data_IF_152390948919
#
_entry.id   IF_152390948919
#
_cell.length_a   1.000
_cell.length_b   1.000
_cell.length_c   1.000
_cell.angle_alpha   90.00
_cell.angle_beta   90.00
_cell.angle_gamma   90.00
#
_symmetry.space_group_name_H-M   'P 1'
#
loop_
_entity.id
_entity.type
_entity.pdbx_description
1 polymer ?
#
# COMPACT_ATOMS: atom_id res chain seq x y z
N UNK A 1 -28.92 53.97 35.20
CA UNK A 1 -28.41 53.49 34.07
C UNK A 1 -28.70 52.77 33.29
N UNK A 2 -29.65 52.51 32.29
CA UNK A 2 -29.98 51.60 31.47
C UNK A 2 -29.06 51.44 29.99
N UNK A 3 -28.29 50.29 30.20
CA UNK A 3 -27.48 49.95 29.09
C UNK A 3 -28.35 49.68 27.63
N UNK A 4 -28.23 50.73 27.11
CA UNK A 4 -28.76 50.67 25.92
C UNK A 4 -28.66 49.74 24.72
N UNK A 5 -29.38 48.33 24.44
CA UNK A 5 -29.60 47.35 23.29
C UNK A 5 -29.26 47.92 21.92
N UNK A 6 -28.02 48.25 21.60
CA UNK A 6 -27.63 48.57 19.95
C UNK A 6 -27.95 47.13 19.01
N UNK A 7 -28.89 47.20 18.61
CA UNK A 7 -29.60 46.06 17.82
C UNK A 7 -28.78 46.48 16.79
N UNK A 8 -27.47 44.76 16.30
CA UNK A 8 -27.20 44.94 15.30
C UNK A 8 -27.85 45.80 13.61
N UNK A 9 -27.52 45.97 12.93
CA UNK A 9 -27.81 46.68 11.71
C UNK A 9 -28.35 45.10 10.85
N UNK A 10 -29.07 44.95 10.09
CA UNK A 10 -29.65 43.82 9.47
C UNK A 10 -28.48 43.19 8.54
N UNK A 11 -27.42 43.93 8.05
CA UNK A 11 -26.78 43.59 7.21
C UNK A 11 -25.26 42.77 7.77
N UNK A 12 -24.78 43.11 8.70
CA UNK A 12 -23.87 42.21 10.06
C UNK A 12 -24.33 41.58 10.20
N UNK A 13 -25.57 41.05 10.54
CA UNK A 13 -26.55 39.82 10.77
C UNK A 13 -26.55 38.53 9.88
N UNK A 14 -26.87 39.25 8.45
CA UNK A 14 -26.97 38.27 7.36
C UNK A 14 -25.20 38.04 6.77
N UNK A 15 -24.60 39.03 7.16
CA UNK A 15 -23.07 38.92 7.03
C UNK A 15 -22.12 37.68 7.91
N UNK A 16 -22.23 37.91 9.34
CA UNK A 16 -22.38 37.08 10.18
C UNK A 16 -23.31 35.19 10.42
N UNK A 17 -24.44 35.27 9.42
CA UNK A 17 -24.46 34.16 8.99
C UNK A 17 -24.16 33.24 7.95
N UNK A 18 -23.75 34.60 6.86
CA UNK A 18 -22.96 33.89 5.66
C UNK A 18 -21.68 33.72 5.98
N UNK A 19 -20.83 34.29 6.69
CA UNK A 19 -19.33 33.74 7.24
C UNK A 19 -19.42 32.41 7.80
N UNK A 20 -20.39 32.18 8.95
CA UNK A 20 -20.47 31.07 9.49
C UNK A 20 -20.82 29.89 8.40
N UNK A 21 -22.05 30.13 7.42
CA UNK A 21 -21.72 29.15 6.17
C UNK A 21 -20.83 28.52 5.90
N UNK A 22 -19.66 29.76 5.22
CA UNK A 22 -18.49 29.81 4.62
C UNK A 22 -17.68 28.80 5.28
N UNK A 23 -17.74 29.17 6.72
CA UNK A 23 -16.79 28.32 7.50
C UNK A 23 -17.16 26.97 7.94
N UNK A 24 -18.38 26.54 7.87
CA UNK A 24 -18.64 25.42 8.14
C UNK A 24 -18.38 24.29 6.64
N UNK A 25 -18.75 25.09 5.77
CA UNK A 25 -18.25 24.47 4.17
C UNK A 25 -16.75 24.30 4.46
N UNK A 26 -15.68 25.21 4.82
CA UNK A 26 -14.52 25.27 4.56
C UNK A 26 -13.79 24.30 4.99
N UNK A 27 -14.37 23.94 6.76
CA UNK A 27 -14.11 22.78 7.26
C UNK A 27 -14.63 21.75 6.34
N UNK A 28 -15.88 21.27 6.55
CA UNK A 28 -16.33 20.30 5.65
C UNK A 28 -16.01 19.88 4.34
N UNK A 29 -14.98 20.67 3.54
CA UNK A 29 -14.32 20.71 2.40
C UNK A 29 -13.03 20.29 2.72
N UNK A 30 -12.26 20.84 3.51
CA UNK A 30 -10.59 19.97 3.85
C UNK A 30 -10.95 18.65 4.53
N UNK A 31 -12.52 18.12 5.61
CA UNK A 31 -12.04 16.66 5.65
C UNK A 31 -12.21 16.04 4.59
N UNK A 32 -13.36 16.36 3.67
CA UNK A 32 -13.28 15.62 2.71
C UNK A 32 -12.13 15.13 1.49
N UNK A 33 -11.64 16.67 1.26
CA UNK A 33 -10.11 16.48 0.82
C UNK A 33 -8.84 15.72 1.13
N UNK A 34 -8.98 15.56 2.25
CA UNK A 34 -8.03 14.96 3.12
C UNK A 34 -8.51 13.50 3.14
N UNK A 35 -9.89 13.12 3.15
CA UNK A 35 -10.62 11.59 2.96
C UNK A 35 -9.71 11.37 1.33
N UNK A 36 -10.37 11.59 0.96
CA UNK A 36 -10.04 11.56 -0.76
C UNK A 36 -8.14 10.77 -0.73
N UNK A 37 -7.25 12.15 -0.38
CA UNK A 37 -6.02 11.55 -0.15
C UNK A 37 -5.85 10.07 0.02
N UNK A 38 -6.56 10.39 1.33
CA UNK A 38 -6.01 8.88 2.10
C UNK A 38 -6.14 7.77 1.51
N UNK A 39 -7.61 7.94 0.99
CA UNK A 39 -8.17 6.69 0.18
C UNK A 39 -7.24 6.34 -0.87
N UNK A 40 -6.66 7.35 -1.49
CA UNK A 40 -5.87 6.92 -3.02
C UNK A 40 -4.41 6.32 -2.27
N UNK A 41 -3.97 7.55 -0.97
CA UNK A 41 -2.80 6.85 -0.56
C UNK A 41 -2.52 5.18 -0.37
N UNK A 42 -4.03 4.60 0.44
CA UNK A 42 -4.38 3.40 1.00
C UNK A 42 -4.45 2.57 -0.21
N UNK A 43 -5.18 2.74 -1.28
CA UNK A 43 -5.32 2.12 -2.46
C UNK A 43 -3.98 2.17 -3.44
N UNK A 44 -2.83 3.16 -3.12
CA UNK A 44 -1.64 3.13 -3.80
C UNK A 44 -0.88 2.31 -2.78
N UNK A 45 -1.05 2.38 -1.80
CA UNK A 45 -0.19 0.84 -1.10
C UNK A 45 -0.35 -0.12 -1.05
N UNK A 46 -1.61 -0.48 -1.02
CA UNK A 46 -2.32 -1.88 -1.59
C UNK A 46 -1.62 -2.50 -2.57
N UNK A 47 -1.90 -1.85 -3.55
CA UNK A 47 -1.70 -1.84 -5.07
C UNK A 47 0.52 -2.02 -5.69
N UNK A 48 0.97 -1.53 -4.38
CA UNK A 48 2.80 -1.37 -4.46
C UNK A 48 2.69 -2.75 -3.24
N UNK A 49 2.19 -3.44 -2.54
CA UNK A 49 2.21 -4.70 -1.44
C UNK A 49 2.03 -5.64 -2.30
N UNK A 50 0.92 -5.56 -3.32
CA UNK A 50 0.53 -6.86 -4.44
C UNK A 50 1.83 -7.03 -5.31
N UNK A 51 2.03 -5.99 -5.69
CA UNK A 51 3.24 -5.98 -7.00
C UNK A 51 4.49 -6.69 -6.19
N UNK A 52 4.74 -6.30 -4.81
CA UNK A 52 6.04 -6.27 -3.98
C UNK A 52 6.01 -8.31 -3.96
N UNK A 53 4.73 -8.54 -3.53
CA UNK A 53 4.30 -10.19 -2.79
C UNK A 53 4.63 -10.53 -4.94
N UNK A 54 3.67 -10.24 -5.62
CA UNK A 54 4.14 -10.80 -7.22
C UNK A 54 5.92 -10.99 -7.48
N UNK A 55 6.06 -9.93 -6.96
CA UNK A 55 7.88 -10.05 -8.05
C UNK A 55 8.70 -11.11 -7.12
N UNK A 56 8.42 -11.13 -5.66
CA UNK A 56 8.98 -11.97 -4.52
C UNK A 56 8.45 -13.75 -5.15
N UNK A 57 7.34 -13.50 -5.86
CA UNK A 57 7.06 -15.03 -6.62
C UNK A 57 7.58 -15.43 -7.67
N UNK A 58 7.49 -14.11 -8.32
CA UNK A 58 8.67 -14.05 -9.67
C UNK A 58 9.68 -15.05 -9.49
N UNK A 59 10.70 -14.13 -8.43
CA UNK A 59 11.99 -14.25 -8.12
C UNK A 59 12.08 -15.64 -7.42
N UNK A 60 10.99 -16.02 -6.59
CA UNK A 60 11.30 -17.78 -6.37
C UNK A 60 10.60 -18.69 -7.41
N UNK A 61 10.33 -18.24 -8.58
CA UNK A 61 10.08 -19.30 -9.59
C UNK A 61 11.01 -19.33 -10.17
N UNK A 62 11.97 -18.51 -10.84
CA UNK A 62 13.23 -18.04 -11.36
C UNK A 62 13.96 -18.95 -10.69
N UNK A 63 14.30 -19.23 -9.06
CA UNK A 63 15.22 -19.52 -8.57
C UNK A 63 15.13 -20.85 -8.60
N UNK A 64 13.63 -21.24 -8.54
CA UNK A 64 13.12 -23.05 -8.49
C UNK A 64 13.54 -23.62 -10.21
N UNK A 65 13.41 -22.57 -10.87
CA UNK A 65 13.68 -22.82 -12.85
C UNK A 65 15.19 -23.10 -12.81
N UNK A 66 16.33 -22.49 -12.36
CA UNK A 66 17.56 -22.13 -12.04
C UNK A 66 18.33 -23.72 -11.27
N UNK A 67 17.78 -23.91 -10.61
CA UNK A 67 17.86 -25.28 -9.68
C UNK A 67 17.70 -26.44 -10.59
N UNK A 68 16.34 -26.31 -10.97
CA UNK A 68 15.74 -27.37 -11.59
C UNK A 68 17.27 -27.66 -13.41
N UNK A 69 17.22 -26.41 -14.06
CA UNK A 69 18.48 -26.46 -15.17
C UNK A 69 19.58 -26.98 -14.65
N UNK A 70 20.33 -26.77 -13.34
CA UNK A 70 21.07 -27.47 -13.06
C UNK A 70 21.12 -28.63 -12.56
N UNK A 71 20.37 -29.28 -11.50
CA UNK A 71 19.95 -30.40 -11.35
C UNK A 71 19.89 -31.07 -12.57
N UNK A 72 19.14 -30.87 -13.69
CA UNK A 72 19.25 -31.54 -14.87
C UNK A 72 20.85 -32.23 -15.60
N UNK A 73 21.17 -31.22 -15.53
CA UNK A 73 22.60 -30.39 -15.64
C UNK A 73 23.56 -31.96 -15.19
N UNK A 74 23.73 -31.74 -14.06
CA UNK A 74 24.40 -32.45 -13.19
C UNK A 74 23.73 -33.78 -12.94
N UNK A 75 22.43 -33.86 -13.28
CA UNK A 75 22.10 -35.62 -13.51
C UNK A 75 22.47 -36.48 -14.93
N UNK A 76 23.08 -35.56 -16.20
CA UNK A 76 23.39 -35.85 -17.61
C UNK A 76 24.93 -35.98 -17.12
N UNK A 77 25.48 -35.41 -16.64
CA UNK A 77 27.19 -35.17 -16.16
C UNK A 77 27.33 -36.99 -15.11
N UNK A 78 26.29 -36.76 -14.13
CA UNK A 78 26.40 -38.13 -13.40
C UNK A 78 25.93 -39.07 -14.26
N UNK A 79 24.97 -39.59 -15.05
CA UNK A 79 24.90 -40.19 -16.01
C UNK A 79 26.15 -41.04 -17.14
N UNK A 80 26.49 -39.85 -17.78
CA UNK A 80 27.45 -39.86 -18.44
C UNK A 80 28.89 -40.76 -17.99
N UNK A 81 28.83 -40.44 -16.75
CA UNK A 81 30.30 -41.05 -15.46
C UNK A 81 29.57 -42.87 -15.10
N UNK A 82 29.03 -42.97 -15.62
CA UNK A 82 28.22 -44.04 -15.19
C UNK A 82 28.09 -43.95 -13.28
N UNK A 83 27.33 -42.65 -13.02
CA UNK A 83 26.81 -42.43 -11.56
C UNK A 83 25.37 -42.16 -11.50
N UNK A 84 24.51 -43.07 -10.61
CA UNK A 84 23.29 -42.70 -10.44
C UNK A 84 22.99 -41.19 -10.07
N UNK A 85 22.54 -40.46 -9.91
CA UNK A 85 22.13 -38.77 -9.80
C UNK A 85 20.78 -39.11 -8.41
N UNK A 86 20.96 -38.69 -7.68
CA UNK A 86 20.21 -38.32 -6.77
C UNK A 86 19.46 -37.13 -6.29
N UNK A 87 18.48 -36.38 -6.26
CA UNK A 87 18.28 -35.09 -5.63
C UNK A 87 17.96 -34.86 -4.32
N UNK A 88 18.56 -34.44 -3.65
CA UNK A 88 18.22 -34.05 -2.41
C UNK A 88 17.11 -32.98 -2.09
N UNK A 89 15.93 -32.67 -1.40
CA UNK A 89 14.71 -31.64 -1.41
C UNK A 89 14.73 -30.67 -0.49
N UNK A 90 15.56 -29.41 -0.80
CA UNK A 90 16.54 -28.67 -0.02
C UNK A 90 15.32 -27.30 -0.21
N UNK A 91 13.96 -27.28 -0.03
CA UNK A 91 12.82 -26.01 -0.43
C UNK A 91 13.18 -25.21 0.60
N UNK A 92 13.55 -23.53 -0.18
CA UNK A 92 13.83 -22.36 0.26
C UNK A 92 13.18 -22.40 1.40
N UNK A 93 14.12 -21.62 2.78
CA UNK A 93 13.63 -21.65 3.67
C UNK A 93 13.54 -19.44 3.69
N UNK A 94 12.42 -19.45 3.55
CA UNK A 94 11.88 -18.18 3.64
C UNK A 94 12.10 -17.51 4.78
N UNK A 95 13.25 -16.77 5.60
CA UNK A 95 13.03 -15.70 6.48
C UNK A 95 11.95 -14.79 6.50
N UNK A 96 10.89 -15.43 7.39
CA UNK A 96 10.12 -14.07 8.12
C UNK A 96 10.40 -13.90 9.61
N UNK A 97 10.79 -12.74 9.00
CA UNK A 97 11.34 -11.72 10.21
C UNK A 97 10.34 -10.50 10.13
N UNK A 98 9.14 -11.03 11.22
CA UNK A 98 8.91 -9.86 12.07
C UNK A 98 9.24 -9.58 13.33
N UNK A 99 9.20 -7.98 13.52
CA UNK A 99 9.92 -7.48 14.62
C UNK A 99 8.20 -6.78 15.34
#
# INVERSE_FOLDING_TARGET
MGKKKTNDPKVLIIAKRVAFFAFVVAILGNIVFNSLEMDINAKTKKRQDEISAIQSDIDGLEIQKSELASFSRLKKVATAKGYTYKQGSTAAVVVSEDK
#
